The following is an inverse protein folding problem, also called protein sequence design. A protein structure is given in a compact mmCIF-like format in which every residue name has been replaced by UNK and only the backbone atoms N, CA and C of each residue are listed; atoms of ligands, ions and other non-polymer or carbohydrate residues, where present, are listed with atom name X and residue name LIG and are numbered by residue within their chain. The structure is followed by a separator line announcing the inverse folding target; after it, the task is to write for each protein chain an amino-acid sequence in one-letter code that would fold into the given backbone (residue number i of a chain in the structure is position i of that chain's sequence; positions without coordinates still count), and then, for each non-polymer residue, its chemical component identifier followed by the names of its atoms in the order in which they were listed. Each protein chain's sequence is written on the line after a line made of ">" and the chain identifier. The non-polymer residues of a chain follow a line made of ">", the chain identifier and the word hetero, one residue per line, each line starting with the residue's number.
data_IF_035858078982
#
_entry.id   IF_035858078982
#
_cell.length_a   1.000
_cell.length_b   1.000
_cell.length_c   1.000
_cell.angle_alpha   90.00
_cell.angle_beta   90.00
_cell.angle_gamma   90.00
#
_symmetry.space_group_name_H-M   'P 1'
#
loop_
_entity.id
_entity.type
_entity.pdbx_description
1 polymer ?
#
# COMPACT_ATOMS: atom_id res chain seq x y z
N UNK A 1 16.10 -1.12 -13.05
CA UNK A 1 15.71 -1.09 -11.63
C UNK A 1 15.39 -2.16 -11.03
N UNK A 2 15.82 -2.64 -9.62
CA UNK A 2 14.64 -4.03 -9.34
C UNK A 2 13.56 -3.86 -9.19
N UNK A 3 12.60 -4.84 -9.62
CA UNK A 3 11.23 -4.54 -9.35
C UNK A 3 10.65 -4.98 -7.99
N UNK A 4 9.38 -4.10 -7.55
CA UNK A 4 9.54 -4.13 -6.26
C UNK A 4 9.07 -5.98 -5.28
N UNK A 5 9.15 -5.81 -4.97
CA UNK A 5 9.00 -7.11 -3.71
C UNK A 5 7.60 -7.43 -3.99
N UNK A 6 7.06 -8.60 -4.15
CA UNK A 6 5.43 -8.71 -4.23
C UNK A 6 5.38 -8.80 -2.98
N UNK A 7 4.10 -8.41 -1.70
CA UNK A 7 3.58 -8.03 -0.23
C UNK A 7 2.53 -9.44 0.02
N UNK A 8 2.70 -10.15 1.31
CA UNK A 8 1.81 -11.04 1.25
C UNK A 8 1.19 -10.75 2.37
N UNK A 9 1.58 -9.86 3.12
CA UNK A 9 0.27 -9.18 4.80
C UNK A 9 0.83 -10.31 5.95
N UNK A 10 2.01 -11.26 5.58
CA UNK A 10 2.68 -11.61 6.95
C UNK A 10 3.59 -11.31 7.24
N UNK A 11 4.64 -10.45 7.22
CA UNK A 11 5.92 -9.85 7.29
C UNK A 11 5.72 -8.55 8.22
N UNK A 12 4.88 -8.18 9.08
CA UNK A 12 5.29 -6.80 9.40
C UNK A 12 6.63 -5.82 9.43
N UNK A 13 7.49 -6.84 9.37
CA UNK A 13 8.26 -5.49 9.53
C UNK A 13 9.12 -5.37 8.03
N UNK A 14 8.21 -6.17 6.93
CA UNK A 14 8.04 -5.84 5.31
C UNK A 14 7.81 -4.41 4.95
N UNK A 15 6.47 -4.51 5.67
CA UNK A 15 5.14 -3.13 5.57
C UNK A 15 6.42 -2.01 5.50
N UNK A 16 7.03 -1.62 6.19
CA UNK A 16 8.04 -0.30 5.42
C UNK A 16 8.93 -0.22 4.28
N UNK A 17 9.05 -1.61 3.58
CA UNK A 17 10.25 -1.44 2.74
C UNK A 17 9.24 -1.71 1.33
N UNK A 18 7.76 -1.57 1.39
CA UNK A 18 6.81 -2.03 0.78
C UNK A 18 6.58 -0.90 -0.21
N UNK A 19 6.03 0.03 0.32
CA UNK A 19 5.47 1.62 0.33
C UNK A 19 7.04 2.40 -0.54
N UNK A 20 7.95 2.10 0.22
CA UNK A 20 9.47 3.00 -0.17
C UNK A 20 9.80 2.36 -1.28
N UNK A 21 9.35 1.15 -2.05
CA UNK A 21 9.84 0.04 -3.05
C UNK A 21 9.35 1.26 -4.49
N UNK A 22 8.28 1.56 -4.31
CA UNK A 22 7.34 2.47 -5.23
C UNK A 22 7.76 3.84 -5.74
N UNK A 23 7.70 4.48 -3.97
CA UNK A 23 8.45 5.82 -4.44
C UNK A 23 9.59 6.47 -5.40
N UNK A 24 10.36 5.39 -5.52
CA UNK A 24 11.48 5.60 -6.25
C UNK A 24 11.01 5.52 -8.57
N UNK A 25 10.08 4.76 -8.25
CA UNK A 25 9.01 4.35 -9.48
C UNK A 25 8.50 5.31 -10.00
N UNK A 26 7.93 5.92 -9.06
CA UNK A 26 6.81 7.03 -9.32
C UNK A 26 7.42 8.26 -9.62
N UNK A 27 8.64 8.15 -8.80
CA UNK A 27 9.49 9.63 -8.90
C UNK A 27 10.06 9.71 -10.48
N UNK A 28 10.13 8.42 -10.77
CA UNK A 28 10.99 8.59 -12.01
C UNK A 28 10.16 8.38 -13.78
N UNK A 29 8.70 7.93 -13.14
CA UNK A 29 7.77 8.02 -14.60
C UNK A 29 6.14 8.96 -13.98
N UNK A 30 6.79 10.09 -13.53
CA UNK A 30 6.09 11.09 -13.15
C UNK A 30 4.97 11.19 -14.16
N UNK A 31 4.77 11.23 -15.71
CA UNK A 31 3.49 11.16 -16.33
C UNK A 31 2.50 10.07 -16.60
N UNK A 32 3.26 8.81 -16.00
CA UNK A 32 2.26 7.33 -15.90
C UNK A 32 1.99 7.56 -14.34
N UNK A 33 2.30 8.05 -12.97
CA UNK A 33 2.19 7.99 -12.37
C UNK A 33 1.48 9.48 -11.19
N UNK A 34 0.86 10.64 -12.04
CA UNK A 34 0.41 11.67 -12.26
C UNK A 34 -0.66 11.52 -11.06
N UNK A 35 -1.43 10.50 -11.11
CA UNK A 35 -2.80 10.26 -10.25
C UNK A 35 -2.38 9.23 -9.17
N UNK A 36 -2.95 9.57 -7.72
CA UNK A 36 -2.62 8.98 -6.65
C UNK A 36 -3.26 7.74 -7.47
N UNK A 37 -4.51 7.70 -7.86
CA UNK A 37 -5.50 6.41 -8.16
C UNK A 37 -4.28 5.37 -9.53
N UNK A 38 -3.41 5.62 -10.17
CA UNK A 38 -1.87 4.98 -11.01
C UNK A 38 -1.25 4.12 -10.01
N UNK A 39 -1.17 4.71 -9.39
CA UNK A 39 -0.21 4.22 -7.87
C UNK A 39 -0.65 3.37 -7.55
N UNK A 40 -2.21 3.69 -6.47
CA UNK A 40 -2.21 2.57 -6.13
C UNK A 40 -2.66 1.31 -6.41
N UNK A 41 -3.07 1.35 -7.57
CA UNK A 41 -3.56 0.47 -8.47
C UNK A 41 -2.35 -0.72 -9.29
N UNK A 42 -1.31 0.24 -9.43
CA UNK A 42 0.00 0.03 -9.57
C UNK A 42 0.35 -0.64 -8.31
N UNK A 43 0.54 -0.22 -7.23
CA UNK A 43 1.46 -1.03 -6.21
C UNK A 43 0.15 -2.42 -5.64
N UNK A 44 -0.92 -2.30 -5.65
CA UNK A 44 -2.19 -3.45 -5.83
C UNK A 44 -1.92 -4.40 -6.67
N UNK A 45 -0.83 -4.48 -7.67
CA UNK A 45 -0.75 -5.88 -8.36
C UNK A 45 0.45 -6.45 -7.68
N UNK A 46 1.18 -6.32 -6.83
CA UNK A 46 2.31 -6.49 -5.93
C UNK A 46 1.69 -7.10 -4.67
N UNK A 47 0.47 -6.97 -4.41
CA UNK A 47 -0.36 -7.35 -3.14
C UNK A 47 -0.31 -8.74 -3.69
N UNK A 48 -0.24 -9.91 -2.43
CA UNK A 48 -0.79 -11.56 -2.52
C UNK A 48 -1.39 -11.62 -1.11
N UNK A 49 -1.81 -13.11 -1.53
CA UNK A 49 -2.10 -13.64 -0.11
C UNK A 49 -2.87 -12.62 0.69
N UNK A 50 -2.50 -12.61 1.92
CA UNK A 50 -3.58 -11.97 3.15
C UNK A 50 -3.68 -10.57 2.42
N UNK A 51 -2.66 -10.04 2.02
CA UNK A 51 -3.42 -8.44 1.52
C UNK A 51 -3.39 -8.55 0.21
N UNK A 52 -3.76 -9.23 -0.67
CA UNK A 52 -4.85 -9.14 -2.18
C UNK A 52 -5.84 -9.19 -1.51
N UNK A 53 -6.47 -10.29 -0.29
CA UNK A 53 -7.91 -10.55 -0.14
C UNK A 53 -8.31 -9.80 1.10
N UNK A 54 -7.24 -8.31 1.26
CA UNK A 54 -8.11 -7.13 1.95
C UNK A 54 -8.14 -6.21 0.65
N UNK A 55 -7.75 -6.10 -0.25
CA UNK A 55 -7.76 -5.20 -0.75
C UNK A 55 -8.76 -5.62 -2.10
N UNK A 56 -9.26 -6.52 -2.22
CA UNK A 56 -10.05 -7.02 -3.17
C UNK A 56 -11.38 -6.53 -3.16
N UNK A 57 -12.24 -6.25 -2.29
CA UNK A 57 -13.28 -5.13 -1.93
C UNK A 57 -13.81 -4.03 -2.60
N UNK A 58 -12.23 -3.28 -2.76
CA UNK A 58 -12.05 -1.99 -2.90
C UNK A 58 -11.53 -2.41 -4.59
N UNK A 59 -11.06 -3.00 -5.12
CA UNK A 59 -10.91 -3.95 -6.89
C UNK A 59 -12.46 -3.85 -7.02
N UNK A 60 -13.07 -4.23 -6.10
CA UNK A 60 -14.83 -4.81 -7.00
C UNK A 60 -15.71 -3.36 -7.01
N UNK A 61 -15.03 -2.07 -6.94
CA UNK A 61 -15.38 -0.85 -6.69
C UNK A 61 -14.50 0.03 -7.34
N UNK A 62 -14.12 -0.64 -8.54
CA UNK A 62 -12.97 0.77 -9.49
C UNK A 62 -13.48 2.03 -9.76
N UNK A 63 -14.88 1.75 -10.15
CA UNK A 63 -15.68 3.79 -10.49
C UNK A 63 -15.97 4.34 -9.54
N UNK A 64 -15.34 3.97 -8.34
CA UNK A 64 -15.88 5.04 -7.12
C UNK A 64 -14.58 6.47 -7.96
N UNK A 65 -15.41 7.57 -7.69
CA UNK A 65 -14.61 8.60 -7.52
C UNK A 65 -14.37 9.68 -6.19
N UNK A 66 -15.24 8.84 -5.54
CA UNK A 66 -14.81 9.65 -4.14
C UNK A 66 -13.20 9.93 -3.72
N UNK A 67 -12.75 11.12 -3.13
CA UNK A 67 -11.34 11.18 -2.71
C UNK A 67 -11.21 10.47 -1.38
N UNK A 68 -11.92 10.30 -0.80
CA UNK A 68 -11.44 9.56 0.64
C UNK A 68 -11.51 7.79 0.21
N UNK A 69 -12.08 7.43 -1.13
CA UNK A 69 -12.04 5.93 -1.54
C UNK A 69 -10.39 5.67 -1.57
N UNK A 70 -10.07 4.15 -0.81
CA UNK A 70 -8.74 3.60 -0.64
C UNK A 70 -8.01 3.77 -1.92
N UNK A 71 -8.45 3.49 -3.25
CA UNK A 71 -8.07 3.15 -4.25
C UNK A 71 -7.39 4.86 -4.59
N UNK A 72 -8.26 5.59 -4.58
CA UNK A 72 -7.71 7.03 -4.93
C UNK A 72 -6.95 7.79 -4.39
N UNK A 73 -6.66 7.59 -3.48
CA UNK A 73 -5.18 8.51 -2.53
C UNK A 73 -4.30 7.09 -1.78
N UNK A 74 -3.40 7.53 -2.27
CA UNK A 74 -1.80 6.88 -1.95
C UNK A 74 -1.34 7.17 -0.42
N UNK A 75 -1.81 8.46 0.17
CA UNK A 75 -1.85 8.74 1.73
C UNK A 75 -2.46 7.70 2.53
N UNK A 76 -3.50 7.55 1.82
CA UNK A 76 -4.74 6.66 2.44
C UNK A 76 -4.14 5.48 2.80
N UNK A 77 -3.87 4.75 1.02
CA UNK A 77 -3.56 3.73 1.22
C UNK A 77 -2.42 3.23 1.92
N UNK A 78 -1.30 4.11 1.89
CA UNK A 78 -0.29 3.60 2.89
C UNK A 78 -0.62 3.19 4.54
N UNK A 79 -1.52 4.44 4.86
CA UNK A 79 -1.71 5.11 5.66
C UNK A 79 -2.27 3.13 6.59
N UNK A 80 -3.60 2.86 5.86
CA UNK A 80 -4.34 1.63 6.21
C UNK A 80 -3.41 0.21 5.53
N UNK A 81 -2.40 0.42 5.08
CA UNK A 81 -1.06 -1.16 4.73
C UNK A 81 -0.34 -0.82 5.78
N UNK A 82 0.02 0.08 6.76
CA UNK A 82 1.13 0.15 7.98
C UNK A 82 -0.44 -0.01 9.17
N UNK A 83 -1.55 0.45 9.02
CA UNK A 83 -2.11 0.14 10.41
C UNK A 83 -3.06 -1.28 10.66
N UNK A 84 -2.67 -2.37 9.01
CA UNK A 84 -3.27 -3.23 8.95
C UNK A 84 -2.13 -4.71 9.23
N UNK A 85 -1.09 -4.15 8.36
CA UNK A 85 -0.20 -5.56 8.44
C UNK A 85 1.22 -4.90 9.17
N UNK A 86 0.87 -3.62 9.44
CA UNK A 86 2.41 -2.96 10.49
C UNK A 86 2.20 -3.66 11.59
N UNK A 87 3.85 -3.87 12.44
CA UNK A 87 3.92 -3.97 13.72
C UNK A 87 3.11 -3.31 14.57
N UNK A 88 2.13 -3.18 15.01
CA UNK A 88 1.08 -2.95 16.30
C UNK A 88 2.16 -1.95 17.53
N UNK A 89 2.63 -1.38 17.27
CA UNK A 89 4.02 -0.87 18.29
C UNK A 89 3.98 -1.96 19.57
N UNK A 90 5.00 -2.68 19.56
CA UNK A 90 5.20 -3.24 20.78
C UNK A 90 5.87 -2.53 21.71
N UNK A 91 5.64 -1.26 21.90
CA UNK A 91 5.71 -0.04 22.89
C UNK A 91 4.49 0.77 23.01
N UNK A 92 3.79 0.03 24.59
CA UNK A 92 3.03 0.86 25.47
C UNK A 92 3.27 -0.42 26.84
N UNK A 93 4.12 -1.29 26.79
CA UNK A 93 4.69 -2.19 28.26
C UNK A 93 5.70 -2.08 28.49
N UNK A 94 6.33 -1.16 28.99
CA UNK A 94 7.53 -1.29 29.66
C UNK A 94 7.73 0.65 30.30
N UNK A 95 6.75 0.66 30.63
CA UNK A 95 6.87 1.81 31.49
C UNK A 95 6.66 1.64 33.07
N UNK A 96 7.77 1.15 33.77
CA UNK A 96 7.66 0.48 35.19
C UNK A 96 7.17 1.58 36.02
#
# INVERSE_FOLDING_TARGET
>A
MKAPEFFDGTQPFKVGSFPQSFHLIFHKNLANFSQDRKKVLYATSFLIGRAEKWIEPYLSTLTNQDSNYLLNSWPLFESQLFTLFGVLNEVRKDEA
#
